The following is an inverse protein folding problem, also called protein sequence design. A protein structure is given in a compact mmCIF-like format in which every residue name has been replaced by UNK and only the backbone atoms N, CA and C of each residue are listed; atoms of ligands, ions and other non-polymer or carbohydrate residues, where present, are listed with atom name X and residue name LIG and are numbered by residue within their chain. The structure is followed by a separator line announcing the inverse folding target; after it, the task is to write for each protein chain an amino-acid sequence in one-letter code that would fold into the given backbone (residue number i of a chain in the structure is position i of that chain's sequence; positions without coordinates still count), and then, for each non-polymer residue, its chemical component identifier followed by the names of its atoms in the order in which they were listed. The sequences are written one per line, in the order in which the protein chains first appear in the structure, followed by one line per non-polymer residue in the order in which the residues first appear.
data_IF_792793825845
#
_entry.id   IF_792793825845
#
_cell.length_a   1.000
_cell.length_b   1.000
_cell.length_c   1.000
_cell.angle_alpha   90.00
_cell.angle_beta   90.00
_cell.angle_gamma   90.00
#
_symmetry.space_group_name_H-M   'P 1'
#
loop_
_entity.id
_entity.type
_entity.pdbx_description
1 polymer ?
#
# COMPACT_ATOMS: atom_id res chain seq x y z
N UNK A 1 39.44 -30.49 20.92
CA UNK A 1 38.39 -31.55 20.13
C UNK A 1 36.89 -30.19 19.32
N UNK A 2 37.16 -30.31 18.50
CA UNK A 2 36.10 -28.61 17.04
C UNK A 2 35.16 -29.48 17.74
N UNK A 3 33.65 -29.29 18.32
CA UNK A 3 32.51 -30.05 18.08
C UNK A 3 31.71 -29.26 16.60
N UNK A 4 31.95 -30.46 15.43
CA UNK A 4 31.20 -30.33 14.32
C UNK A 4 30.17 -30.39 14.06
N UNK A 5 29.13 -30.48 15.57
CA UNK A 5 27.71 -30.69 15.55
C UNK A 5 27.10 -29.55 15.33
N UNK A 6 27.86 -28.29 15.83
CA UNK A 6 26.47 -26.95 16.00
C UNK A 6 27.06 -26.14 14.94
N UNK A 7 26.50 -25.02 14.51
CA UNK A 7 26.13 -24.44 13.36
C UNK A 7 27.80 -23.32 13.65
N UNK A 8 27.95 -22.94 14.23
CA UNK A 8 29.34 -22.45 14.80
C UNK A 8 30.49 -23.07 14.77
N UNK A 9 30.34 -24.29 14.62
CA UNK A 9 31.44 -25.10 14.83
C UNK A 9 31.75 -25.27 12.89
N UNK A 10 30.84 -25.59 12.67
CA UNK A 10 31.14 -25.84 10.81
C UNK A 10 31.63 -24.09 10.54
N UNK A 11 30.68 -22.99 10.63
CA UNK A 11 31.32 -21.95 10.27
C UNK A 11 32.60 -21.60 10.52
N UNK A 12 33.11 -21.88 11.32
CA UNK A 12 35.09 -22.05 12.21
C UNK A 12 35.79 -23.13 11.25
N UNK A 13 34.64 -24.14 10.61
CA UNK A 13 35.26 -24.83 9.72
C UNK A 13 35.40 -24.32 8.38
N UNK A 14 34.31 -23.93 7.85
CA UNK A 14 34.31 -23.56 6.33
C UNK A 14 33.79 -21.79 6.71
N UNK A 15 33.95 -20.63 6.69
CA UNK A 15 33.59 -19.19 6.46
C UNK A 15 32.82 -19.04 5.68
N UNK A 16 33.05 -19.96 4.38
CA UNK A 16 31.92 -19.83 2.98
C UNK A 16 31.08 -20.40 3.05
N UNK A 17 30.27 -21.03 4.19
CA UNK A 17 29.38 -21.83 4.56
C UNK A 17 27.88 -21.13 3.90
N UNK A 18 27.59 -19.59 4.00
CA UNK A 18 26.67 -18.49 3.79
C UNK A 18 27.09 -17.79 2.59
N UNK A 19 27.38 -18.05 1.97
CA UNK A 19 28.10 -17.56 0.81
C UNK A 19 27.27 -17.56 -0.25
N UNK A 20 26.87 -18.39 -0.31
CA UNK A 20 25.70 -18.88 -1.62
C UNK A 20 24.23 -18.52 -1.29
N UNK A 21 24.20 -18.21 0.23
CA UNK A 21 22.85 -18.46 0.48
C UNK A 21 21.96 -16.71 0.19
N UNK A 22 21.39 -16.95 -0.77
CA UNK A 22 19.89 -16.06 -0.68
C UNK A 22 19.24 -15.26 -0.03
N UNK A 23 19.48 -13.72 -0.22
CA UNK A 23 18.78 -13.31 0.61
C UNK A 23 18.14 -11.90 0.27
N UNK A 24 17.20 -11.10 0.88
CA UNK A 24 16.70 -10.10 -0.12
C UNK A 24 17.52 -8.77 0.25
N UNK A 25 17.19 -8.15 -0.85
CA UNK A 25 18.25 -6.87 -0.93
C UNK A 25 18.26 -5.62 0.07
N UNK A 26 17.11 -5.82 0.60
CA UNK A 26 16.95 -4.67 2.01
C UNK A 26 17.51 -5.45 3.61
N UNK A 27 18.12 -6.09 2.89
CA UNK A 27 18.89 -6.98 4.70
C UNK A 27 20.31 -7.05 4.31
N UNK A 28 20.63 -6.92 5.40
CA UNK A 28 22.10 -6.83 5.52
C UNK A 28 22.37 -8.21 6.08
N UNK A 29 23.64 -8.91 4.99
CA UNK A 29 24.21 -10.52 5.16
C UNK A 29 24.74 -10.42 6.87
N UNK A 30 25.95 -9.71 6.80
CA UNK A 30 26.36 -10.15 8.14
C UNK A 30 25.65 -10.01 9.15
N UNK A 31 24.90 -9.28 9.45
CA UNK A 31 23.51 -8.99 10.76
C UNK A 31 22.89 -10.52 10.66
N UNK A 32 22.22 -10.86 9.14
CA UNK A 32 21.52 -11.88 9.55
C UNK A 32 22.27 -13.16 9.75
N UNK A 33 23.10 -13.29 9.20
CA UNK A 33 24.02 -14.56 9.59
C UNK A 33 24.98 -14.53 10.90
N UNK A 34 25.28 -13.61 11.12
CA UNK A 34 25.61 -13.35 12.65
C UNK A 34 24.73 -13.51 14.01
N UNK A 35 23.34 -13.08 13.66
CA UNK A 35 21.98 -13.65 14.05
C UNK A 35 21.74 -14.89 13.74
N UNK A 36 21.66 -15.79 13.21
CA UNK A 36 21.72 -17.13 12.68
C UNK A 36 22.66 -17.74 13.59
N UNK A 37 23.89 -17.44 13.71
CA UNK A 37 24.90 -17.85 14.13
C UNK A 37 24.84 -18.02 16.39
N UNK A 38 24.51 -16.75 16.47
CA UNK A 38 24.23 -16.59 17.90
C UNK A 38 22.92 -17.07 18.62
N UNK A 39 21.91 -16.86 17.67
CA UNK A 39 20.92 -17.68 18.29
C UNK A 39 20.95 -19.15 18.50
N UNK A 40 21.51 -19.46 16.86
CA UNK A 40 21.32 -20.91 17.05
C UNK A 40 22.48 -21.73 17.92
N UNK A 41 23.61 -21.00 18.36
CA UNK A 41 24.86 -21.52 19.12
C UNK A 41 24.59 -22.98 19.44
N UNK A 42 23.57 -23.07 20.29
CA UNK A 42 23.95 -24.42 21.27
C UNK A 42 23.41 -25.71 19.86
N UNK A 43 22.58 -25.77 19.20
CA UNK A 43 21.72 -26.30 18.43
C UNK A 43 22.67 -27.21 17.86
N UNK A 44 22.32 -28.31 17.41
CA UNK A 44 23.01 -28.97 16.66
C UNK A 44 22.11 -28.91 15.38
N UNK A 45 23.13 -29.15 14.12
CA UNK A 45 22.74 -29.10 12.92
C UNK A 45 21.99 -30.39 12.71
N UNK A 46 21.31 -30.76 11.17
CA UNK A 46 20.77 -32.10 10.54
C UNK A 46 22.24 -32.62 9.74
N UNK A 47 22.78 -31.58 8.94
CA UNK A 47 23.90 -32.46 8.36
C UNK A 47 25.28 -31.76 8.67
N UNK A 48 25.79 -32.59 9.14
CA UNK A 48 27.41 -32.40 9.74
C UNK A 48 28.65 -32.34 8.84
N UNK A 49 28.51 -32.27 7.68
CA UNK A 49 28.78 -32.29 6.01
C UNK A 49 28.87 -30.46 6.01
N UNK A 50 30.14 -29.86 6.14
CA UNK A 50 30.17 -28.19 5.33
C UNK A 50 29.78 -28.28 3.55
N UNK A 51 30.01 -28.99 3.14
CA UNK A 51 29.92 -28.96 1.37
C UNK A 51 28.17 -29.23 1.23
N UNK A 52 27.63 -30.72 1.94
CA UNK A 52 25.96 -30.92 1.98
C UNK A 52 25.46 -29.44 2.30
N UNK A 53 25.48 -29.19 4.04
CA UNK A 53 25.06 -27.80 4.42
C UNK A 53 25.00 -26.95 3.69
N UNK A 54 25.89 -26.21 3.12
CA UNK A 54 26.27 -24.99 2.09
C UNK A 54 25.10 -25.64 0.94
N UNK A 55 25.23 -26.29 0.15
CA UNK A 55 24.03 -26.60 -1.07
C UNK A 55 22.74 -26.57 -0.18
N UNK A 56 22.59 -27.25 0.95
CA UNK A 56 21.32 -27.49 1.41
C UNK A 56 20.57 -25.91 2.11
N UNK A 57 21.45 -24.95 2.51
CA UNK A 57 21.42 -23.37 2.74
C UNK A 57 21.43 -22.75 1.53
N UNK A 58 21.95 -23.09 0.35
CA UNK A 58 21.75 -22.65 -0.86
C UNK A 58 20.53 -22.58 -1.58
N UNK A 59 19.86 -23.76 -1.53
CA UNK A 59 18.66 -24.79 -2.42
C UNK A 59 17.22 -23.99 -1.14
N UNK A 60 17.63 -24.18 0.34
CA UNK A 60 16.24 -23.72 0.88
C UNK A 60 16.17 -21.89 0.73
N UNK A 61 17.49 -21.11 0.64
CA UNK A 61 17.21 -20.10 0.75
C UNK A 61 16.92 -19.47 -0.64
N UNK A 62 17.34 -20.53 -1.97
CA UNK A 62 16.30 -19.56 -3.21
C UNK A 62 15.25 -20.47 -3.83
N UNK A 63 14.87 -21.35 -2.72
CA UNK A 63 13.33 -21.67 -2.12
C UNK A 63 12.10 -20.72 -1.67
N UNK A 64 12.87 -19.72 -0.93
CA UNK A 64 12.49 -18.73 0.12
C UNK A 64 12.12 -17.36 -0.76
N UNK A 65 13.41 -17.25 -1.43
CA UNK A 65 13.33 -15.78 -1.78
C UNK A 65 12.41 -15.17 -1.83
N UNK A 66 11.19 -15.39 -3.03
CA UNK A 66 10.11 -15.09 -3.42
C UNK A 66 9.61 -14.70 -2.32
N UNK A 67 9.09 -15.23 -1.47
CA UNK A 67 8.29 -15.18 -0.06
C UNK A 67 9.30 -13.88 0.44
N UNK A 68 9.76 -13.99 0.99
CA UNK A 68 11.08 -12.93 1.80
C UNK A 68 11.14 -11.80 0.93
N UNK A 69 10.87 -11.81 -0.34
CA UNK A 69 10.78 -10.47 -0.85
C UNK A 69 9.60 -10.18 -1.00
N UNK A 70 8.66 -10.77 -0.74
CA UNK A 70 7.04 -9.73 -0.74
C UNK A 70 6.63 -9.92 0.45
N UNK A 71 7.16 -10.56 1.34
CA UNK A 71 7.05 -10.18 2.87
C UNK A 71 7.58 -8.58 3.28
N UNK A 72 8.41 -8.62 2.87
CA UNK A 72 9.27 -7.07 3.06
C UNK A 72 8.81 -6.47 2.35
N UNK A 73 8.69 -6.24 1.13
CA UNK A 73 7.67 -5.61 0.08
C UNK A 73 6.16 -4.68 0.90
N UNK A 74 5.68 -5.60 1.77
CA UNK A 74 4.60 -5.53 2.66
C UNK A 74 4.57 -4.77 3.54
N UNK A 75 5.43 -4.52 4.29
CA UNK A 75 6.04 -3.34 5.10
C UNK A 75 5.91 -1.99 4.71
N UNK A 76 6.53 -2.50 3.47
CA UNK A 76 6.19 -0.77 2.59
C UNK A 76 4.93 -0.16 1.63
N UNK A 77 4.32 -0.60 2.68
CA UNK A 77 2.92 -0.49 1.91
C UNK A 77 2.48 1.04 2.72
N UNK A 78 2.34 2.10 1.78
CA UNK A 78 1.74 3.54 2.40
C UNK A 78 0.35 3.26 2.75
N UNK A 79 -0.37 3.47 3.74
CA UNK A 79 -1.70 3.40 4.13
C UNK A 79 -2.24 4.28 5.51
N UNK A 80 -3.21 4.23 5.28
CA UNK A 80 -3.80 5.09 7.11
C UNK A 80 -4.12 3.64 8.02
N UNK A 81 -3.14 3.25 9.05
CA UNK A 81 -3.85 2.06 9.19
C UNK A 81 -4.89 2.16 10.34
N UNK A 82 -5.47 3.50 10.58
CA UNK A 82 -6.74 3.63 11.07
C UNK A 82 -8.38 3.41 10.28
N UNK A 83 -7.78 3.43 8.97
CA UNK A 83 -8.70 3.41 8.01
C UNK A 83 -9.06 1.77 7.38
N UNK A 84 -9.96 1.31 7.37
CA UNK A 84 -10.30 0.35 6.47
C UNK A 84 -11.36 0.12 5.78
N UNK A 85 -11.48 1.09 5.08
CA UNK A 85 -12.55 1.82 4.10
C UNK A 85 -11.68 2.77 2.89
N UNK A 86 -11.26 1.97 2.03
CA UNK A 86 -10.80 3.56 1.10
C UNK A 86 -11.25 2.93 -0.28
N UNK A 87 -11.72 4.24 -0.80
CA UNK A 87 -12.47 4.20 -2.36
C UNK A 87 -12.81 5.48 -2.48
N UNK A 88 -12.62 5.83 -3.86
CA UNK A 88 -12.68 7.25 -4.41
C UNK A 88 -14.19 6.97 -5.29
N UNK A 89 -15.23 7.53 -4.81
CA UNK A 89 -16.25 8.17 -5.47
C UNK A 89 -16.62 9.05 -6.13
N UNK A 90 -16.19 8.98 -7.55
CA UNK A 90 -16.45 9.72 -8.70
C UNK A 90 -17.60 10.27 -8.54
N UNK A 91 -18.53 11.03 -8.30
CA UNK A 91 -20.15 11.78 -8.52
C UNK A 91 -20.05 12.65 -9.60
N UNK A 92 -20.36 11.80 -10.90
CA UNK A 92 -20.35 12.91 -12.11
C UNK A 92 -22.06 13.52 -11.45
N UNK A 93 -22.41 14.72 -11.38
CA UNK A 93 -23.72 15.42 -10.92
C UNK A 93 -23.81 16.20 -12.17
N UNK A 94 -24.53 16.13 -13.26
CA UNK A 94 -25.00 16.86 -14.27
C UNK A 94 -26.24 17.66 -13.68
N UNK A 95 -25.87 19.08 -13.09
CA UNK A 95 -27.01 19.89 -12.85
C UNK A 95 -26.99 20.58 -14.07
N UNK A 96 -28.49 20.94 -14.58
CA UNK A 96 -29.20 21.62 -15.84
C UNK A 96 -29.75 22.86 -14.97
N UNK A 97 -28.32 23.81 -15.22
CA UNK A 97 -28.93 25.40 -14.52
C UNK A 97 -29.62 26.06 -15.54
N UNK A 98 -30.66 25.93 -15.98
CA UNK A 98 -31.76 27.23 -16.97
C UNK A 98 -31.84 28.48 -15.58
N UNK A 99 -30.78 29.10 -16.27
CA UNK A 99 -31.20 30.54 -15.43
C UNK A 99 -32.11 31.38 -17.02
N UNK A 100 -33.44 31.56 -16.76
CA UNK A 100 -34.06 32.48 -17.30
C UNK A 100 -33.75 33.64 -17.13
N UNK A 101 -33.57 34.68 -18.22
CA UNK A 101 -33.02 36.01 -17.78
C UNK A 101 -34.36 36.57 -18.85
N UNK A 102 -35.40 36.61 -18.16
CA UNK A 102 -36.15 37.72 -19.35
C UNK A 102 -36.20 39.19 -19.07
N UNK A 103 -35.57 39.75 -19.83
CA UNK A 103 -35.60 41.00 -19.86
C UNK A 103 -36.56 41.63 -21.13
N UNK A 104 -37.57 42.83 -20.41
CA UNK A 104 -38.14 43.19 -21.56
C UNK A 104 -37.60 44.51 -21.74
N UNK A 105 -37.03 44.93 -23.29
CA UNK A 105 -36.57 46.47 -23.50
C UNK A 105 -38.42 46.70 -24.07
N UNK A 106 -38.42 48.50 -23.64
CA UNK A 106 -39.49 49.14 -24.57
C UNK A 106 -39.07 50.32 -24.97
N UNK A 107 -39.14 50.49 -26.05
CA UNK A 107 -38.69 51.33 -27.27
C UNK A 107 -39.60 52.20 -27.30
N UNK A 108 -40.07 53.45 -26.48
CA UNK A 108 -41.24 54.24 -26.43
C UNK A 108 -40.55 55.29 -27.65
N UNK A 109 -40.80 55.54 -28.71
CA UNK A 109 -40.23 57.11 -29.06
C UNK A 109 -42.03 58.22 -29.27
N UNK A 110 -41.95 58.90 -28.53
CA UNK A 110 -43.09 60.11 -28.75
C UNK A 110 -43.04 61.11 -30.11
N UNK A 111 -43.62 60.73 -30.97
CA UNK A 111 -43.57 61.75 -32.36
C UNK A 111 -44.43 63.21 -31.60
N UNK A 112 -43.41 64.17 -31.51
CA UNK A 112 -43.40 65.58 -30.99
C UNK A 112 -44.97 66.38 -31.61
N UNK A 113 -45.94 65.88 -32.75
CA UNK A 113 -46.91 66.73 -33.33
C UNK A 113 -48.01 66.07 -34.13
N UNK A 114 -48.19 64.66 -33.37
CA UNK A 114 -49.34 64.06 -33.58
C UNK A 114 -50.45 64.01 -32.33
N UNK A 115 -51.84 64.19 -32.86
CA UNK A 115 -52.52 64.33 -31.47
C UNK A 115 -53.35 63.07 -30.68
N UNK A 116 -52.66 61.65 -31.56
CA UNK A 116 -53.62 60.35 -31.23
C UNK A 116 -52.13 59.42 -31.01
N UNK A 117 -52.60 58.91 -30.22
CA UNK A 117 -51.11 57.94 -29.74
C UNK A 117 -51.26 56.67 -30.70
N UNK A 118 -50.36 56.30 -31.99
CA UNK A 118 -49.79 55.30 -32.66
C UNK A 118 -49.35 53.95 -32.34
N UNK A 119 -50.03 53.11 -31.91
CA UNK A 119 -49.56 51.88 -31.68
C UNK A 119 -49.06 50.87 -32.84
N UNK A 120 -47.38 51.05 -32.91
CA UNK A 120 -46.97 50.42 -34.03
C UNK A 120 -46.97 48.89 -33.54
N UNK A 121 -47.26 47.97 -34.23
CA UNK A 121 -46.97 46.88 -33.99
C UNK A 121 -45.86 46.09 -33.10
N UNK A 122 -46.32 45.94 -31.24
CA UNK A 122 -44.91 45.36 -30.34
C UNK A 122 -44.89 44.81 -30.93
N UNK A 123 -43.78 44.73 -31.48
CA UNK A 123 -42.44 43.24 -31.66
C UNK A 123 -41.71 42.45 -30.39
N UNK A 124 -42.90 41.56 -29.67
CA UNK A 124 -41.66 41.32 -28.25
C UNK A 124 -40.98 40.38 -28.86
N UNK A 125 -39.37 41.08 -28.86
CA UNK A 125 -38.11 40.14 -28.66
C UNK A 125 -37.88 39.64 -27.90
N UNK A 126 -38.30 38.59 -27.56
CA UNK A 126 -38.08 37.26 -26.23
C UNK A 126 -36.69 36.91 -26.49
N UNK A 127 -35.57 37.03 -26.12
CA UNK A 127 -34.03 36.67 -26.19
C UNK A 127 -34.04 35.99 -24.81
N UNK A 128 -34.09 34.29 -25.66
CA UNK A 128 -33.81 32.90 -24.57
C UNK A 128 -32.60 32.62 -24.54
N UNK A 129 -31.69 33.45 -23.58
CA UNK A 129 -30.66 32.72 -23.67
C UNK A 129 -30.64 31.59 -22.52
N UNK A 130 -30.18 29.91 -23.13
CA UNK A 130 -29.97 29.33 -22.10
C UNK A 130 -28.39 28.96 -22.00
N UNK A 131 -27.79 29.06 -20.61
CA UNK A 131 -26.45 29.10 -20.60
C UNK A 131 -26.40 27.24 -19.72
N UNK A 132 -26.06 26.67 -20.16
CA UNK A 132 -25.39 25.34 -19.58
C UNK A 132 -24.18 24.53 -19.26
N UNK A 133 -24.04 24.88 -17.70
CA UNK A 133 -22.83 24.62 -17.24
C UNK A 133 -22.95 22.72 -16.72
N UNK A 134 -21.91 22.11 -16.92
CA UNK A 134 -21.72 20.89 -16.23
C UNK A 134 -20.70 21.26 -14.85
N UNK A 135 -21.20 20.27 -13.98
CA UNK A 135 -20.79 20.40 -12.94
C UNK A 135 -20.06 19.33 -12.38
N UNK A 136 -19.04 18.90 -12.34
CA UNK A 136 -18.07 17.31 -11.73
C UNK A 136 -17.60 17.55 -10.54
N UNK A 137 -17.90 16.42 -9.86
CA UNK A 137 -17.39 16.36 -8.09
C UNK A 137 -16.58 15.21 -7.89
N UNK A 138 -15.62 15.13 -6.81
CA UNK A 138 -15.30 14.04 -6.66
C UNK A 138 -14.81 13.93 -5.37
N UNK A 139 -15.02 12.70 -4.41
CA UNK A 139 -15.20 12.36 -3.26
C UNK A 139 -14.69 11.68 -2.70
N UNK A 140 -13.29 11.55 -1.94
CA UNK A 140 -12.84 10.57 -1.23
C UNK A 140 -12.97 10.31 -0.15
N UNK A 141 -13.48 8.77 0.27
CA UNK A 141 -14.37 8.72 1.50
C UNK A 141 -12.90 7.41 2.23
N UNK A 142 -12.65 8.32 3.38
CA UNK A 142 -11.66 7.76 4.22
C UNK A 142 -12.27 7.08 5.48
N UNK A 143 -12.48 5.65 6.29
CA UNK A 143 -13.20 5.84 7.67
C UNK A 143 -12.86 4.39 7.99
N UNK A 144 -13.75 3.83 8.71
CA UNK A 144 -13.92 2.75 9.14
C UNK A 144 -15.30 1.98 9.21
N UNK A 145 -15.29 0.47 8.67
CA UNK A 145 -16.35 -0.03 8.20
C UNK A 145 -17.51 -0.38 9.54
N UNK A 146 -17.01 0.10 10.62
CA UNK A 146 -17.38 -0.13 11.77
C UNK A 146 -17.79 -1.87 12.34
N UNK A 147 -17.44 -2.76 11.67
CA UNK A 147 -16.75 -4.02 12.11
C UNK A 147 -15.67 -3.86 13.18
N UNK A 148 -14.29 -3.46 12.77
CA UNK A 148 -13.42 -3.14 13.59
C UNK A 148 -13.47 -2.43 14.23
N UNK A 149 -12.88 -2.34 15.84
CA UNK A 149 -12.63 -0.99 16.47
C UNK A 149 -11.27 -0.68 15.95
N UNK A 150 -11.44 1.22 16.05
CA UNK A 150 -10.15 1.92 16.34
C UNK A 150 -8.45 0.93 17.28
N UNK A 151 -9.36 0.60 18.21
CA UNK A 151 -8.14 -0.38 19.44
C UNK A 151 -7.66 -1.79 18.58
N UNK A 152 -8.95 -2.17 17.86
CA UNK A 152 -8.19 -3.69 16.45
C UNK A 152 -7.72 -3.33 15.56
N UNK A 153 -7.53 -2.07 14.98
CA UNK A 153 -6.72 -2.00 13.85
C UNK A 153 -5.49 -1.43 14.03
N UNK A 154 -5.51 -0.58 15.57
CA UNK A 154 -3.75 -0.25 16.28
C UNK A 154 -3.28 -1.91 16.39
N UNK A 155 -4.01 -2.17 17.10
CA UNK A 155 -2.94 -3.42 17.58
C UNK A 155 -2.39 -4.65 16.39
N UNK A 156 -3.33 -4.15 15.20
CA UNK A 156 -3.04 -4.89 14.19
C UNK A 156 -1.88 -4.64 13.61
N UNK A 157 -1.94 -3.02 13.37
CA UNK A 157 -0.82 -2.21 12.76
C UNK A 157 0.51 -2.24 13.57
N UNK A 158 0.71 -2.74 15.25
CA UNK A 158 1.72 -2.81 15.75
C UNK A 158 2.32 -4.22 15.86
N UNK A 159 1.35 -4.99 15.09
CA UNK A 159 1.72 -6.92 14.59
C UNK A 159 2.66 -6.74 13.60
N UNK A 160 2.08 -6.04 12.64
CA UNK A 160 2.56 -5.40 11.62
C UNK A 160 4.36 -4.43 11.61
N UNK A 161 4.25 -3.61 13.06
CA UNK A 161 5.46 -2.48 12.75
C UNK A 161 6.73 -3.26 13.67
N UNK A 162 6.38 -4.60 14.82
CA UNK A 162 6.99 -5.50 15.42
C UNK A 162 7.58 -6.53 14.58
N UNK A 163 7.35 -7.16 13.22
CA UNK A 163 7.48 -7.75 12.26
C UNK A 163 8.72 -7.49 12.01
N UNK A 164 9.59 -8.64 12.22
CA UNK A 164 11.03 -8.46 11.64
C UNK A 164 11.66 -9.69 10.98
N UNK A 165 11.94 -9.49 9.49
CA UNK A 165 11.93 -10.33 8.76
C UNK A 165 13.70 -11.42 9.38
N UNK A 166 14.65 -10.46 10.02
CA UNK A 166 16.08 -11.14 10.18
C UNK A 166 15.00 -12.16 11.10
N UNK A 167 14.64 -11.78 12.50
CA UNK A 167 13.86 -13.16 13.70
C UNK A 167 13.04 -14.15 12.39
N UNK A 168 12.24 -13.92 11.59
CA UNK A 168 11.11 -15.00 10.81
C UNK A 168 12.27 -15.66 10.48
N UNK A 169 13.74 -15.27 9.67
CA UNK A 169 14.54 -16.19 8.63
C UNK A 169 15.21 -16.98 9.91
N UNK A 170 15.74 -16.45 10.67
CA UNK A 170 16.52 -17.46 11.67
C UNK A 170 15.60 -18.46 12.53
N UNK A 171 14.26 -18.24 12.55
CA UNK A 171 13.33 -19.31 13.30
C UNK A 171 13.32 -20.17 12.16
N UNK A 172 12.98 -20.12 10.69
CA UNK A 172 12.85 -20.90 9.74
C UNK A 172 14.23 -21.79 9.55
N UNK A 173 15.07 -21.12 9.25
CA UNK A 173 16.79 -21.91 9.49
C UNK A 173 16.69 -22.40 10.76
N UNK A 174 16.20 -22.55 12.25
CA UNK A 174 16.61 -23.08 13.21
C UNK A 174 15.17 -24.62 12.89
N UNK A 175 14.11 -24.13 12.39
CA UNK A 175 13.18 -25.14 12.12
C UNK A 175 13.55 -26.75 11.04
N UNK A 176 14.34 -25.89 9.99
CA UNK A 176 14.79 -26.65 9.11
C UNK A 176 16.04 -27.57 9.04
N UNK A 177 16.84 -26.67 9.71
CA UNK A 177 18.43 -27.15 10.05
C UNK A 177 18.92 -27.82 11.05
N UNK A 178 18.27 -27.32 12.37
CA UNK A 178 18.66 -27.66 14.04
C UNK A 178 17.86 -29.10 14.05
N UNK A 179 18.18 -29.61 14.78
CA UNK A 179 17.45 -30.61 15.82
C UNK A 179 17.26 -30.87 17.09
N UNK A 180 15.62 -30.24 16.82
CA UNK A 180 15.07 -30.00 18.30
C UNK A 180 14.94 -30.92 19.51
N UNK A 181 15.51 -31.69 19.48
CA UNK A 181 14.96 -32.97 20.29
C UNK A 181 15.39 -32.62 21.65
N UNK A 182 14.59 -32.70 22.45
CA UNK A 182 15.22 -32.51 23.90
C UNK A 182 15.25 -33.86 24.56
#
# INVERSE_FOLDING_TARGET
MRALLSIIGLYQADDTLFDDMQIPSALDRETLVQKILFNLAELNVIYTDPEAMKAAIWMWSSSRINVWNHLQETTEYEYNPICNKDGTIKEKETRDLKVKLTGTDHDDVSAYDASDYQNRDRTRISHDSADSGTISRERTEQGNIGITSTQQLIKEEREIAEFNLYDLITEEFKKEFCIMVY
#
